data_IF_237717716424
#
_entry.id   IF_237717716424
#
_cell.length_a   1.000
_cell.length_b   1.000
_cell.length_c   1.000
_cell.angle_alpha   90.00
_cell.angle_beta   90.00
_cell.angle_gamma   90.00
#
_symmetry.space_group_name_H-M   'P 1'
#
loop_
_entity.id
_entity.type
_entity.pdbx_description
1 polymer ?
#
# COMPACT_ATOMS: atom_id res chain seq x y z
N UNK A 1 -12.75 -30.89 10.89
CA UNK A 1 -11.47 -30.93 11.50
C UNK A 1 -10.78 -31.25 10.51
N UNK A 2 -9.56 -30.78 9.51
CA UNK A 2 -8.99 -31.37 8.60
C UNK A 2 -8.78 -30.39 7.20
N UNK A 3 -9.30 -29.20 6.97
CA UNK A 3 -9.49 -28.51 5.86
C UNK A 3 -7.73 -27.22 5.65
N UNK A 4 -7.23 -27.02 7.08
CA UNK A 4 -6.09 -26.59 7.03
C UNK A 4 -4.84 -27.83 6.38
N UNK A 5 -4.71 -28.85 7.22
CA UNK A 5 -4.05 -30.30 6.85
C UNK A 5 -3.88 -30.46 5.53
N UNK A 6 -5.11 -30.03 4.76
CA UNK A 6 -4.73 -30.76 3.11
C UNK A 6 -4.43 -29.58 2.01
N UNK A 7 -4.69 -28.05 2.75
CA UNK A 7 -4.12 -27.51 2.46
C UNK A 7 -2.15 -27.54 2.14
N UNK A 8 -2.29 -27.57 3.31
CA UNK A 8 -0.21 -28.19 3.71
C UNK A 8 0.50 -29.51 2.86
N UNK A 9 -0.81 -30.25 2.52
CA UNK A 9 -0.51 -31.68 1.59
C UNK A 9 -0.27 -31.92 0.22
N UNK A 10 -0.95 -30.65 -0.63
CA UNK A 10 -0.71 -30.36 -1.66
C UNK A 10 0.44 -29.64 -2.62
N UNK A 11 0.98 -30.87 -3.52
CA UNK A 11 2.51 -30.80 -4.37
C UNK A 11 2.12 -29.31 -5.19
N UNK A 12 1.06 -28.75 -4.80
CA UNK A 12 0.86 -27.45 -6.29
C UNK A 12 1.44 -26.30 -5.10
N UNK A 13 1.86 -25.94 -4.30
CA UNK A 13 1.89 -25.03 -2.88
C UNK A 13 3.47 -25.02 -2.35
N UNK A 14 4.27 -24.11 -3.29
CA UNK A 14 5.71 -23.90 -2.88
C UNK A 14 6.01 -22.77 -2.37
N UNK A 15 6.87 -22.97 -1.47
CA UNK A 15 7.64 -21.55 -0.86
C UNK A 15 6.67 -20.47 -0.12
N UNK A 16 5.74 -21.25 0.47
CA UNK A 16 5.07 -20.37 1.85
C UNK A 16 5.83 -19.02 2.58
N UNK A 17 5.47 -18.46 2.49
CA UNK A 17 5.75 -16.71 3.12
C UNK A 17 4.86 -16.15 4.33
N UNK A 18 5.07 -15.62 5.38
CA UNK A 18 5.02 -15.05 5.82
C UNK A 18 5.57 -13.76 6.42
N UNK A 19 4.96 -12.57 6.49
CA UNK A 19 5.86 -11.35 7.26
C UNK A 19 4.67 -10.30 8.00
N UNK A 20 5.20 -9.30 8.76
CA UNK A 20 5.15 -8.92 9.59
C UNK A 20 5.90 -7.30 9.53
N UNK A 21 5.11 -6.44 9.43
CA UNK A 21 5.93 -5.03 9.39
C UNK A 21 5.50 -4.00 10.70
N UNK A 22 6.28 -3.57 10.84
CA UNK A 22 5.78 -2.27 12.41
C UNK A 22 6.48 -0.96 12.30
N UNK A 23 5.19 -0.27 12.06
CA UNK A 23 6.09 1.29 11.92
C UNK A 23 5.32 1.69 13.01
N UNK A 24 6.69 2.02 14.19
CA UNK A 24 6.50 2.71 15.44
C UNK A 24 6.62 4.22 15.54
N UNK A 25 5.79 4.54 16.20
CA UNK A 25 5.70 6.09 16.63
C UNK A 25 7.20 7.08 16.49
N UNK A 26 6.91 7.93 15.18
CA UNK A 26 8.36 9.36 15.59
C UNK A 26 7.17 9.90 15.91
N UNK A 27 8.00 11.04 16.58
CA UNK A 27 7.45 12.45 17.55
C UNK A 27 7.74 13.33 16.15
N UNK A 28 7.13 14.05 14.93
CA UNK A 28 7.56 14.51 13.98
C UNK A 28 6.59 15.72 14.43
N UNK A 29 7.60 17.03 14.51
CA UNK A 29 7.53 18.36 14.69
C UNK A 29 6.12 18.74 13.15
N UNK A 30 5.22 19.40 13.51
CA UNK A 30 4.31 19.41 12.00
C UNK A 30 3.53 20.66 12.58
N UNK A 31 4.61 21.23 11.76
CA UNK A 31 3.78 23.29 11.68
C UNK A 31 2.04 23.05 11.49
N UNK A 32 1.47 23.37 11.75
CA UNK A 32 0.08 23.06 12.00
C UNK A 32 -0.84 24.84 11.85
N UNK A 33 -0.98 25.00 10.82
CA UNK A 33 -1.93 26.86 10.63
C UNK A 33 -3.69 26.18 10.65
N UNK A 34 -3.90 26.73 11.82
CA UNK A 34 -5.33 27.19 12.22
C UNK A 34 -5.96 28.12 11.23
N UNK A 35 -6.48 27.76 9.87
CA UNK A 35 -7.70 28.84 9.67
C UNK A 35 -9.18 28.75 10.08
N UNK A 36 -9.46 29.77 10.88
CA UNK A 36 -10.65 30.24 12.17
C UNK A 36 -11.16 30.50 10.85
N UNK A 37 -12.55 30.34 10.19
CA UNK A 37 -13.09 31.00 9.06
C UNK A 37 -14.36 31.42 10.70
N UNK A 38 -14.07 32.60 10.93
CA UNK A 38 -15.18 33.78 11.47
C UNK A 38 -16.37 34.23 10.59
N UNK A 39 -17.51 33.97 10.71
CA UNK A 39 -18.32 35.30 9.83
C UNK A 39 -17.82 36.71 10.95
N UNK A 40 -18.03 38.00 10.02
CA UNK A 40 -17.74 39.00 10.52
C UNK A 40 -15.96 39.24 10.63
N UNK A 41 -14.88 39.89 9.57
CA UNK A 41 -13.81 40.18 9.38
C UNK A 41 -13.10 40.58 11.17
N UNK A 42 -12.57 39.66 11.41
CA UNK A 42 -10.94 40.18 11.94
C UNK A 42 -9.48 38.58 12.00
N UNK A 43 -8.76 38.68 10.99
CA UNK A 43 -7.35 37.75 10.95
C UNK A 43 -6.93 37.84 12.05
N UNK A 44 -6.22 36.92 12.67
CA UNK A 44 -5.78 36.85 14.09
C UNK A 44 -5.12 35.34 13.84
N UNK A 45 -3.85 35.14 13.06
CA UNK A 45 -3.22 33.91 12.97
C UNK A 45 -2.71 33.76 14.21
N UNK A 46 -2.49 32.53 15.01
CA UNK A 46 -2.52 31.98 15.81
C UNK A 46 -1.62 31.07 15.55
N UNK A 47 -0.07 31.19 16.04
CA UNK A 47 0.92 30.00 15.90
C UNK A 47 0.93 29.43 17.62
N UNK A 48 0.52 27.77 17.13
CA UNK A 48 1.05 27.06 18.61
C UNK A 48 1.52 25.67 17.58
N UNK A 49 2.44 25.07 18.36
CA UNK A 49 3.06 24.08 18.86
C UNK A 49 2.46 23.13 19.59
N UNK A 50 1.91 22.47 18.17
CA UNK A 50 1.14 21.25 18.88
C UNK A 50 2.01 19.86 18.06
N UNK A 51 2.06 19.14 19.44
CA UNK A 51 2.79 17.92 18.93
C UNK A 51 1.98 16.98 18.77
N UNK A 52 2.18 16.31 17.60
CA UNK A 52 1.56 15.41 16.43
C UNK A 52 1.10 14.16 16.66
N UNK A 53 1.02 13.06 17.30
CA UNK A 53 1.38 11.77 17.36
C UNK A 53 0.78 10.83 16.62
N UNK A 54 1.54 10.75 15.60
CA UNK A 54 1.14 9.82 14.50
C UNK A 54 0.49 8.18 14.74
N UNK A 55 -0.05 7.52 14.92
CA UNK A 55 -0.50 6.49 15.62
C UNK A 55 -0.02 5.34 15.16
N UNK A 56 0.62 4.09 15.91
CA UNK A 56 1.04 2.68 15.72
C UNK A 56 0.32 2.34 14.15
N UNK A 57 1.09 1.85 13.15
CA UNK A 57 0.84 1.22 12.15
C UNK A 57 1.44 -0.13 11.85
N UNK A 58 0.53 -0.93 11.72
CA UNK A 58 0.86 -2.87 11.79
C UNK A 58 0.76 -3.03 10.37
N UNK A 59 0.94 -3.98 9.94
CA UNK A 59 0.87 -4.49 8.43
C UNK A 59 1.77 -6.04 8.70
N UNK A 60 0.40 -6.98 8.04
CA UNK A 60 0.40 -8.67 8.17
C UNK A 60 0.58 -8.75 6.86
N UNK A 61 1.37 -9.61 6.45
CA UNK A 61 1.38 -10.20 4.89
C UNK A 61 1.47 -11.55 4.49
N UNK A 62 0.88 -12.22 3.67
CA UNK A 62 0.98 -13.55 3.10
C UNK A 62 1.85 -14.08 1.54
N UNK A 63 2.66 -14.41 1.12
CA UNK A 63 2.81 -14.79 0.20
C UNK A 63 2.66 -16.58 -0.07
N UNK A 64 2.51 -16.76 -1.62
CA UNK A 64 2.27 -18.71 -1.52
C UNK A 64 3.16 -18.27 -3.64
N UNK A 65 3.87 -18.98 -3.46
CA UNK A 65 4.08 -19.62 -4.73
C UNK A 65 3.39 -20.81 -5.31
N UNK A 66 2.26 -20.48 -6.47
CA UNK A 66 1.42 -21.64 -6.65
C UNK A 66 2.20 -22.41 -7.87
N UNK A 67 2.86 -22.08 -8.06
CA UNK A 67 3.70 -22.42 -9.40
C UNK A 67 4.98 -21.52 -10.24
N UNK A 68 5.94 -22.01 -10.87
CA UNK A 68 7.20 -21.61 -10.86
C UNK A 68 7.06 -20.14 -11.95
N UNK A 69 5.47 -19.86 -12.25
CA UNK A 69 5.81 -19.21 -12.61
C UNK A 69 4.88 -18.20 -12.46
N UNK A 70 4.14 -18.37 -11.14
CA UNK A 70 2.71 -17.65 -10.45
C UNK A 70 2.93 -17.44 -8.86
N UNK A 71 3.41 -16.59 -8.60
CA UNK A 71 3.01 -16.12 -7.05
C UNK A 71 1.82 -15.09 -6.32
N UNK A 72 1.22 -15.18 -4.95
CA UNK A 72 0.24 -14.67 -4.51
C UNK A 72 0.46 -14.19 -3.52
N UNK A 73 -0.23 -12.92 -3.42
CA UNK A 73 -0.03 -12.00 -1.84
C UNK A 73 -1.38 -11.54 -1.23
N UNK A 74 -1.36 -11.63 -0.44
CA UNK A 74 -2.22 -11.23 0.63
C UNK A 74 -1.59 -10.32 1.80
N UNK A 75 -2.59 -8.89 1.66
CA UNK A 75 -1.89 -8.09 2.90
C UNK A 75 -2.64 -7.48 3.65
N UNK A 76 -3.00 -7.33 5.10
CA UNK A 76 -3.46 -6.67 6.01
C UNK A 76 -3.10 -6.17 6.66
N UNK A 77 -3.04 -4.59 6.04
CA UNK A 77 -2.81 -2.93 7.12
C UNK A 77 -4.13 -3.02 8.19
N UNK A 78 -3.80 -2.58 9.58
CA UNK A 78 -4.29 -2.08 10.17
C UNK A 78 -3.39 -0.42 11.35
N UNK A 79 -4.00 0.38 11.38
CA UNK A 79 -3.74 1.76 11.93
C UNK A 79 -4.36 2.10 12.72
N UNK A 80 -4.39 2.29 14.02
CA UNK A 80 -5.33 2.64 15.39
C UNK A 80 -5.39 4.31 15.18
N UNK A 81 -5.91 5.53 14.41
CA UNK A 81 -6.57 6.77 14.70
C UNK A 81 -7.56 6.90 14.89
N UNK A 82 -7.96 5.85 16.05
CA UNK A 82 -9.48 6.03 16.89
C UNK A 82 -8.97 6.57 18.49
N UNK A 83 -8.02 6.28 18.77
CA UNK A 83 -7.03 6.81 20.06
C UNK A 83 -6.47 8.42 19.68
N UNK A 84 -6.27 8.36 18.42
CA UNK A 84 -6.03 9.71 18.38
C UNK A 84 -6.14 10.62 19.18
N UNK A 85 -5.60 11.89 20.33
CA UNK A 85 -6.05 13.26 20.64
C UNK A 85 -5.23 14.20 20.51
N UNK A 86 -5.78 15.21 20.49
CA UNK A 86 -5.09 16.54 20.72
C UNK A 86 -5.59 17.25 21.75
N UNK A 87 -4.50 17.50 22.29
CA UNK A 87 -5.02 17.90 24.21
C UNK A 87 -5.99 17.77 24.91
N UNK A 88 -5.81 15.70 25.17
CA UNK A 88 -7.12 15.20 25.57
C UNK A 88 -8.44 15.27 25.01
N UNK A 89 -8.71 16.18 23.97
CA UNK A 89 -9.69 15.69 23.31
C UNK A 89 -9.47 14.92 21.92
N UNK A 90 -10.81 13.48 21.96
CA UNK A 90 -10.34 12.81 20.86
C UNK A 90 -11.21 13.66 19.51
N UNK A 91 -10.92 13.49 18.42
CA UNK A 91 -11.04 13.74 17.60
C UNK A 91 -12.54 13.10 17.39
N UNK A 92 -13.60 13.27 17.01
CA UNK A 92 -15.33 12.70 16.69
C UNK A 92 -14.65 11.98 15.07
N UNK A 93 -13.90 12.98 14.25
CA UNK A 93 -13.77 12.85 12.78
C UNK A 93 -12.73 11.45 12.55
N UNK A 94 -12.04 10.97 13.10
CA UNK A 94 -10.72 10.07 12.79
C UNK A 94 -11.49 8.63 13.30
N UNK A 95 -10.90 7.28 12.34
CA UNK A 95 -11.74 5.84 12.69
C UNK A 95 -10.33 5.12 12.23
N UNK A 96 -10.45 3.67 13.02
CA UNK A 96 -9.14 2.97 12.35
C UNK A 96 -9.02 2.74 10.64
N UNK A 97 -7.68 3.00 10.52
CA UNK A 97 -7.53 2.76 9.00
C UNK A 97 -7.26 1.29 9.01
N UNK A 98 -8.17 0.56 8.02
CA UNK A 98 -8.15 -1.05 7.71
C UNK A 98 -7.96 -1.36 6.01
N UNK A 99 -6.66 -1.63 5.82
CA UNK A 99 -7.15 -2.36 4.53
C UNK A 99 -6.75 -3.54 3.98
N UNK A 100 -7.54 -4.09 3.18
CA UNK A 100 -7.30 -5.42 2.87
C UNK A 100 -6.56 -5.28 1.26
N UNK A 101 -5.45 -6.13 1.26
CA UNK A 101 -4.94 -5.99 -0.47
C UNK A 101 -4.44 -7.41 -1.18
N UNK A 102 -4.70 -7.55 -2.33
CA UNK A 102 -4.42 -9.24 -3.06
C UNK A 102 -3.74 -8.71 -3.79
N UNK A 103 -2.61 -9.32 -4.42
CA UNK A 103 -2.03 -9.00 -5.50
C UNK A 103 -1.78 -10.58 -6.06
N UNK A 104 -1.29 -10.72 -7.69
CA UNK A 104 -0.51 -11.72 -8.37
C UNK A 104 0.54 -11.24 -8.81
N UNK A 105 1.78 -12.23 -8.96
CA UNK A 105 2.42 -11.69 -9.86
C UNK A 105 2.58 -13.52 -11.21
N UNK A 106 2.78 -12.89 -12.27
CA UNK A 106 2.82 -13.98 -13.42
C UNK A 106 3.86 -13.43 -14.16
N UNK A 107 5.27 -14.66 -13.96
CA UNK A 107 5.91 -14.80 -14.97
C UNK A 107 5.67 -15.28 -16.21
N UNK A 108 6.14 -15.30 -17.83
CA UNK A 108 6.04 -15.79 -18.89
C UNK A 108 6.72 -17.15 -19.24
N UNK A 109 7.55 -17.59 -18.82
CA UNK A 109 8.17 -18.82 -18.32
C UNK A 109 9.11 -18.78 -16.86
N UNK A 110 8.58 -20.15 -16.30
CA UNK A 110 9.67 -20.78 -15.27
C UNK A 110 11.36 -20.63 -15.45
N UNK A 111 11.99 -21.05 -16.35
CA UNK A 111 13.12 -21.13 -16.51
C UNK A 111 12.96 -20.21 -18.34
N UNK A 112 14.12 -18.97 -17.69
CA UNK A 112 14.52 -17.85 -18.83
C UNK A 112 15.19 -18.55 -20.00
N UNK A 113 15.09 -18.79 -21.29
CA UNK A 113 15.88 -18.70 -22.41
C UNK A 113 15.73 -17.68 -23.20
N UNK A 114 14.82 -16.70 -23.31
CA UNK A 114 15.07 -15.72 -24.08
C UNK A 114 14.36 -14.22 -23.41
N UNK A 115 14.61 -12.96 -23.90
CA UNK A 115 14.03 -11.86 -22.91
C UNK A 115 12.28 -11.73 -23.03
N UNK A 116 11.78 -12.22 -23.83
CA UNK A 116 10.66 -12.62 -23.28
C UNK A 116 10.08 -13.78 -22.21
N UNK A 117 10.35 -14.36 -21.83
CA UNK A 117 10.56 -15.34 -20.41
C UNK A 117 10.81 -14.38 -19.57
N UNK A 118 11.61 -13.21 -19.47
CA UNK A 118 12.13 -12.86 -18.43
C UNK A 118 10.33 -11.69 -17.98
N UNK A 119 9.83 -11.62 -19.04
CA UNK A 119 8.48 -10.32 -18.79
C UNK A 119 7.77 -11.32 -17.86
N UNK A 120 7.35 -10.26 -16.75
CA UNK A 120 6.61 -10.24 -15.54
C UNK A 120 5.37 -9.39 -15.55
N UNK A 121 4.18 -9.75 -15.53
CA UNK A 121 2.99 -9.24 -15.27
C UNK A 121 2.75 -9.39 -13.68
N UNK A 122 2.19 -8.35 -13.40
CA UNK A 122 1.70 -7.65 -11.92
C UNK A 122 -0.09 -7.30 -11.83
N UNK A 123 -0.77 -7.78 -10.89
CA UNK A 123 -1.89 -7.56 -10.68
C UNK A 123 -2.29 -7.48 -9.39
N UNK A 124 -2.97 -6.30 -9.12
CA UNK A 124 -3.56 -6.17 -7.68
C UNK A 124 -5.12 -5.18 -6.89
N UNK A 125 -5.88 -5.82 -6.24
CA UNK A 125 -6.75 -4.95 -6.10
C UNK A 125 -6.55 -4.80 -4.39
N UNK A 126 -7.18 -3.48 -3.88
CA UNK A 126 -7.22 -3.26 -2.34
C UNK A 126 -8.50 -2.81 -2.17
N UNK A 127 -9.08 -2.80 -1.15
CA UNK A 127 -10.00 -2.13 -0.60
C UNK A 127 -10.12 -1.90 1.17
N UNK A 128 -10.46 -0.80 1.43
CA UNK A 128 -10.40 -0.72 2.94
C UNK A 128 -11.09 0.81 3.46
N UNK A 129 -10.94 1.22 4.66
CA UNK A 129 -11.03 2.25 5.21
C UNK A 129 -9.82 3.41 5.65
N UNK A 130 -9.97 4.34 4.96
CA UNK A 130 -9.54 5.58 5.30
C UNK A 130 -9.66 6.14 6.57
N UNK A 131 -8.58 7.21 7.17
CA UNK A 131 -8.51 7.34 8.96
C UNK A 131 -9.79 8.12 9.03
N UNK A 132 -10.40 8.80 8.13
CA UNK A 132 -11.33 10.16 8.01
C UNK A 132 -12.55 9.55 7.89
N UNK A 133 -13.68 10.21 8.63
CA UNK A 133 -14.87 10.24 8.59
C UNK A 133 -15.49 11.33 8.59
N UNK A 134 -16.28 11.59 7.43
CA UNK A 134 -17.05 12.89 7.14
C UNK A 134 -18.56 12.92 7.76
N UNK A 135 -18.73 13.87 8.59
CA UNK A 135 -20.24 14.42 8.24
C UNK A 135 -21.06 12.44 9.78
N UNK A 136 -20.15 11.61 10.81
CA UNK A 136 -20.24 10.33 10.95
C UNK A 136 -19.94 9.06 10.04
N UNK A 137 -20.03 9.45 8.89
CA UNK A 137 -19.81 8.25 7.55
C UNK A 137 -18.21 8.35 7.16
N UNK A 138 -17.62 7.07 7.66
CA UNK A 138 -16.61 6.08 6.89
C UNK A 138 -16.65 6.23 5.55
N UNK A 139 -15.26 7.11 4.64
CA UNK A 139 -14.57 7.14 3.85
C UNK A 139 -13.96 5.92 3.29
N UNK A 140 -14.47 4.97 2.14
CA UNK A 140 -14.01 3.60 2.24
C UNK A 140 -13.33 4.30 0.65
N UNK A 141 -11.87 3.52 0.63
CA UNK A 141 -11.52 3.48 -0.47
C UNK A 141 -10.88 2.05 -1.43
N UNK A 142 -11.34 1.92 -2.66
CA UNK A 142 -10.76 0.84 -3.32
C UNK A 142 -9.54 1.16 -4.50
N UNK A 143 -9.20 0.38 -4.47
CA UNK A 143 -7.90 0.10 -5.85
C UNK A 143 -7.72 -1.01 -6.68
N UNK A 144 -7.58 -0.49 -8.03
CA UNK A 144 -7.00 -1.64 -8.72
C UNK A 144 -5.86 -1.43 -9.43
N UNK A 145 -4.73 -2.18 -9.38
CA UNK A 145 -3.53 -1.91 -9.97
C UNK A 145 -3.27 -2.95 -10.73
N UNK A 146 -2.26 -2.58 -12.41
CA UNK A 146 -2.08 -3.70 -13.29
C UNK A 146 -0.38 -2.70 -13.38
N UNK A 147 0.68 -3.77 -13.61
CA UNK A 147 1.77 -3.24 -14.20
C UNK A 147 3.00 -4.44 -15.05
N UNK A 148 3.84 -4.15 -15.83
CA UNK A 148 4.17 -4.98 -16.57
C UNK A 148 6.17 -5.02 -16.60
N UNK A 149 6.92 -5.73 -15.71
CA UNK A 149 8.59 -5.72 -15.91
C UNK A 149 8.89 -5.67 -17.47
N UNK A 150 9.29 -5.11 -18.21
CA UNK A 150 9.87 -5.18 -19.08
C UNK A 150 11.39 -5.58 -19.24
N UNK A 151 11.97 -6.81 -19.79
CA UNK A 151 13.77 -6.73 -19.35
C UNK A 151 14.01 -6.36 -20.63
N UNK A 152 15.37 -5.43 -20.81
CA UNK A 152 16.10 -5.13 -21.91
C UNK A 152 17.53 -5.81 -22.01
N UNK A 153 17.76 -6.29 -21.09
CA UNK A 153 19.03 -7.24 -20.04
C UNK A 153 18.37 -8.21 -19.42
N UNK A 154 19.28 -9.30 -19.37
CA UNK A 154 18.94 -10.46 -18.13
C UNK A 154 18.70 -9.33 -16.81
N UNK A 155 19.62 -8.67 -16.60
CA UNK A 155 20.09 -7.71 -15.22
C UNK A 155 18.90 -5.88 -15.23
N UNK A 156 18.47 -5.86 -16.74
CA UNK A 156 17.86 -4.56 -16.69
C UNK A 156 16.92 -4.48 -17.13
N UNK A 157 15.88 -3.91 -16.41
CA UNK A 157 14.17 -3.76 -16.49
C UNK A 157 13.64 -2.68 -16.59
N UNK A 158 12.61 -2.01 -17.58
CA UNK A 158 11.33 -1.36 -17.18
C UNK A 158 10.75 -1.51 -16.73
N UNK A 159 10.29 -1.35 -15.32
CA UNK A 159 8.68 -1.43 -14.77
C UNK A 159 7.61 -0.16 -15.10
N UNK A 160 6.93 -0.76 -15.81
CA UNK A 160 5.50 0.10 -15.73
C UNK A 160 4.58 -0.04 -15.03
N UNK A 161 3.42 0.73 -14.36
CA UNK A 161 2.32 0.71 -13.63
C UNK A 161 1.56 1.27 -13.82
N UNK A 162 0.36 0.94 -14.00
CA UNK A 162 -1.28 1.89 -13.36
C UNK A 162 -2.12 1.20 -12.66
N UNK A 163 -2.84 2.68 -11.79
CA UNK A 163 -3.43 2.34 -10.74
C UNK A 163 -4.23 2.82 -10.70
N UNK A 164 -5.59 2.79 -10.36
CA UNK A 164 -6.66 3.25 -10.12
C UNK A 164 -7.38 3.28 -9.01
N UNK A 165 -7.94 4.40 -8.46
CA UNK A 165 -8.25 4.24 -6.88
C UNK A 165 -9.30 5.06 -6.90
N UNK A 166 -10.76 4.81 -6.26
CA UNK A 166 -11.83 5.16 -6.39
C UNK A 166 -11.98 5.62 -4.72
N UNK A 167 -12.04 6.78 -4.32
CA UNK A 167 -12.30 6.64 -2.92
C UNK A 167 -13.63 7.76 -2.48
N UNK A 168 -14.19 7.63 -1.45
CA UNK A 168 -15.31 8.45 -1.11
C UNK A 168 -16.56 7.48 -1.68
N UNK A 169 -17.61 8.32 -1.38
CA UNK A 169 -19.21 8.06 -1.99
C UNK A 169 -19.71 9.63 -2.28
N UNK A 170 -20.40 9.56 -3.29
CA UNK A 170 -21.73 10.54 -3.69
C UNK A 170 -22.97 10.56 -2.55
N UNK A 171 -23.01 9.95 -2.06
CA UNK A 171 -24.14 9.74 -1.01
C UNK A 171 -23.79 10.87 -0.03
N UNK A 172 -25.34 11.26 0.64
CA UNK A 172 -24.95 12.49 1.69
C UNK A 172 -24.03 13.43 1.64
N UNK A 173 -24.06 13.76 0.43
CA UNK A 173 -22.88 14.66 0.38
C UNK A 173 -21.38 15.07 0.42
N UNK A 174 -21.21 13.51 0.49
CA UNK A 174 -19.68 13.13 0.80
C UNK A 174 -19.00 13.74 -1.15
N UNK A 175 -17.86 13.59 -0.83
CA UNK A 175 -16.56 13.76 -2.10
C UNK A 175 -16.40 12.71 -2.45
N UNK A 176 -16.76 12.02 -3.71
CA UNK A 176 -16.39 10.98 -4.78
C UNK A 176 -15.17 11.45 -5.02
N UNK A 177 -13.55 11.07 -5.33
CA UNK A 177 -12.63 11.17 -5.64
C UNK A 177 -12.15 9.67 -6.67
N UNK A 178 -11.68 9.80 -7.51
CA UNK A 178 -11.33 9.18 -8.78
C UNK A 178 -9.51 9.57 -9.24
N UNK A 179 -8.86 8.69 -9.15
CA UNK A 179 -7.32 8.91 -8.68
C UNK A 179 -6.81 7.70 -10.22
N UNK A 180 -6.25 8.41 -11.23
CA UNK A 180 -5.54 7.71 -12.00
C UNK A 180 -3.86 7.78 -11.97
N UNK A 181 -3.31 6.77 -11.32
CA UNK A 181 -1.69 7.16 -10.98
C UNK A 181 -1.02 6.00 -12.17
N UNK A 182 0.13 6.69 -12.84
CA UNK A 182 1.14 5.90 -13.88
C UNK A 182 2.44 5.93 -12.93
N UNK A 183 3.34 5.05 -13.50
CA UNK A 183 4.83 5.04 -12.95
C UNK A 183 5.34 4.66 -13.82
N UNK A 184 6.97 4.79 -13.86
CA UNK A 184 7.60 4.19 -14.59
C UNK A 184 9.04 3.91 -13.58
N UNK A 185 9.38 2.92 -13.42
CA UNK A 185 10.92 2.81 -13.17
C UNK A 185 12.04 1.63 -13.72
N UNK A 186 13.21 2.42 -13.62
CA UNK A 186 14.26 1.66 -14.09
C UNK A 186 15.14 0.43 -13.42
N UNK A 187 15.59 -0.13 -13.66
CA UNK A 187 16.27 -0.81 -12.55
C UNK A 187 17.91 -1.41 -13.68
N UNK A 188 18.60 -1.27 -13.04
CA UNK A 188 19.91 -1.16 -14.05
C UNK A 188 20.77 -1.98 -12.97
N UNK A 189 21.09 -3.33 -13.45
CA UNK A 189 22.53 -4.63 -13.03
C UNK A 189 23.59 -4.19 -13.66
N UNK A 190 24.50 -3.67 -12.47
CA UNK A 190 25.79 -3.78 -12.93
C UNK A 190 26.46 -4.78 -12.11
N UNK A 191 27.10 -5.09 -12.44
CA UNK A 191 28.49 -6.33 -11.95
C UNK A 191 29.91 -4.95 -11.40
N UNK A 192 29.31 -4.59 -10.06
CA UNK A 192 30.67 -3.77 -9.55
C UNK A 192 31.36 -4.45 -9.25
N UNK A 193 32.97 -4.08 -9.35
CA UNK A 193 34.01 -5.11 -8.89
C UNK A 193 34.28 -6.68 -9.08
N UNK A 194 33.82 -6.55 -10.30
CA UNK A 194 34.78 -7.82 -10.87
C UNK A 194 36.05 -7.63 -10.83
N UNK A 195 37.06 -8.31 -10.39
CA UNK A 195 38.53 -8.38 -10.68
C UNK A 195 38.77 -9.19 -11.77
N UNK A 196 39.48 -8.61 -12.71
CA UNK A 196 40.10 -8.93 -14.14
C UNK A 196 41.42 -9.80 -13.84
N UNK A 197 41.60 -11.13 -13.02
CA UNK A 197 42.74 -11.45 -13.22
C UNK A 197 43.20 -11.61 -14.21
N UNK A 198 44.29 -11.00 -14.32
CA UNK A 198 45.76 -10.44 -15.25
C UNK A 198 46.93 -12.02 -15.14
#
# INVERSE_FOLDING_TARGET
QNLIENLFKSEKIQDFRLGAAVSFLSKMSADTSFTKIGSYVNDTLSQGITSMNIPLKVTFGASARLNPRTQIYADYLFQNWADYSVSENRDINLQNLSKVSLGIEYKNSAQAYTLSDLIIWRGGVSYGTTPYKINGTSIKEFSVSAGVSLPFSRENYLDLSLQYISRGSTEAGLLKENILKLGASLSLGELWFVRQDY
#
